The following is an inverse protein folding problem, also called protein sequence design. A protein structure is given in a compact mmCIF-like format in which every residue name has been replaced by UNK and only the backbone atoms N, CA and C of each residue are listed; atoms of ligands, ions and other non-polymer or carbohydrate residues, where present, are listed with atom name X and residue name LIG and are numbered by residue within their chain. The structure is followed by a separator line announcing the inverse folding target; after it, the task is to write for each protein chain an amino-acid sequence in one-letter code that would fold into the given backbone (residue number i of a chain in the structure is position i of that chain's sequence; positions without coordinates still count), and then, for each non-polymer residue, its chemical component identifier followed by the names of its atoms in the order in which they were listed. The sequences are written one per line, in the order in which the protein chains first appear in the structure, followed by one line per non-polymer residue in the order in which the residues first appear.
data_IF_165853871810
#
_entry.id   IF_165853871810
#
_cell.length_a   1.000
_cell.length_b   1.000
_cell.length_c   1.000
_cell.angle_alpha   90.00
_cell.angle_beta   90.00
_cell.angle_gamma   90.00
#
_symmetry.space_group_name_H-M   'P 1'
#
loop_
_entity.id
_entity.type
_entity.pdbx_description
1 polymer ?
#
# COMPACT_ATOMS: atom_id res chain seq x y z
N UNK A 1 20.35 -10.01 -13.48
CA UNK A 1 19.65 -8.90 -13.12
C UNK A 1 18.37 -9.19 -12.60
N UNK A 2 18.60 -9.21 -11.15
CA UNK A 2 17.45 -9.31 -10.15
C UNK A 2 16.34 -8.40 -10.39
N UNK A 3 15.45 -8.68 -11.24
CA UNK A 3 13.87 -7.93 -11.70
C UNK A 3 12.92 -8.32 -10.29
N UNK A 4 13.16 -7.62 -8.95
CA UNK A 4 12.55 -8.24 -8.17
C UNK A 4 11.08 -7.92 -8.78
N UNK A 5 10.15 -9.64 -8.15
CA UNK A 5 9.22 -10.26 -8.35
C UNK A 5 8.51 -9.52 -7.21
N UNK A 6 7.98 -8.01 -7.23
CA UNK A 6 6.84 -7.24 -7.07
C UNK A 6 6.22 -7.98 -7.20
N UNK A 7 5.18 -8.38 -6.46
CA UNK A 7 4.23 -9.11 -6.69
C UNK A 7 2.76 -8.62 -7.06
N UNK A 8 1.93 -8.78 -8.56
CA UNK A 8 1.06 -7.75 -8.41
C UNK A 8 0.52 -6.99 -7.46
N UNK A 9 0.22 -7.57 -6.69
CA UNK A 9 0.11 -6.94 -4.84
C UNK A 9 0.95 -5.77 -4.48
N UNK A 10 2.34 -6.14 -4.57
CA UNK A 10 3.12 -4.67 -4.09
C UNK A 10 3.24 -3.86 -5.22
N UNK A 11 3.12 -3.75 -6.34
CA UNK A 11 2.69 -2.53 -7.43
C UNK A 11 1.69 -1.80 -6.65
N UNK A 12 0.45 -2.30 -6.75
CA UNK A 12 -1.14 -2.07 -6.26
C UNK A 12 -0.73 -1.27 -4.88
N UNK A 13 -0.03 -1.58 -4.47
CA UNK A 13 -0.10 -0.96 -2.89
C UNK A 13 1.46 -0.02 -3.05
N UNK A 14 1.99 0.12 -3.71
CA UNK A 14 2.68 1.39 -3.43
C UNK A 14 2.11 2.57 -4.52
N UNK A 15 1.07 2.22 -6.06
CA UNK A 15 0.27 2.84 -6.42
C UNK A 15 -0.81 3.26 -5.25
N UNK A 16 -1.60 2.85 -4.56
CA UNK A 16 -2.58 3.02 -3.54
C UNK A 16 -1.54 4.41 -2.68
N UNK A 17 -0.39 3.99 -2.35
CA UNK A 17 0.10 4.99 -1.38
C UNK A 17 0.60 6.23 -1.98
N UNK A 18 0.80 6.41 -3.39
CA UNK A 18 1.33 7.15 -4.35
C UNK A 18 0.10 7.97 -4.17
N UNK A 19 -1.33 7.74 -5.00
CA UNK A 19 -2.33 8.62 -4.95
C UNK A 19 -3.02 9.00 -3.64
N UNK A 20 -2.63 8.00 -2.62
CA UNK A 20 -3.77 8.92 -1.56
C UNK A 20 -2.37 9.81 -1.14
N UNK A 21 -0.97 10.06 -1.43
CA UNK A 21 -0.42 10.95 -1.19
C UNK A 21 -0.76 12.30 -1.77
N UNK A 22 -1.06 12.27 -2.73
CA UNK A 22 -2.05 13.60 -4.08
C UNK A 22 -3.20 13.74 -2.92
N UNK A 23 -4.04 13.35 -2.27
CA UNK A 23 -5.28 13.19 -1.73
C UNK A 23 -5.14 13.83 -0.50
N UNK A 24 -4.18 13.49 0.50
CA UNK A 24 -4.06 13.75 1.52
C UNK A 24 -2.64 14.45 2.02
N UNK A 25 -3.34 15.23 3.11
CA UNK A 25 -1.80 15.89 4.03
C UNK A 25 -0.80 14.67 4.68
N UNK A 26 -1.60 13.57 4.82
CA UNK A 26 -0.48 12.30 5.10
C UNK A 26 -1.15 11.07 5.61
N UNK A 27 -1.01 10.04 4.61
CA UNK A 27 -1.08 9.04 4.77
C UNK A 27 -1.38 8.34 5.86
N UNK A 28 -2.46 7.54 6.18
CA UNK A 28 -2.86 6.60 7.63
C UNK A 28 -2.87 5.19 7.16
N UNK A 29 -2.51 4.12 7.38
CA UNK A 29 -3.28 3.00 7.76
C UNK A 29 -4.26 2.26 7.10
N UNK A 30 -5.26 2.95 7.80
CA UNK A 30 -6.70 3.19 7.25
C UNK A 30 -7.28 3.45 6.10
N UNK A 31 -6.77 4.63 5.26
CA UNK A 31 -6.66 5.10 3.64
C UNK A 31 -6.56 4.17 3.17
N UNK A 32 -5.25 3.57 3.28
CA UNK A 32 -4.59 2.80 2.70
C UNK A 32 -5.70 1.43 2.45
N UNK A 33 -6.31 0.72 3.66
CA UNK A 33 -6.78 -0.23 3.66
C UNK A 33 -8.38 -0.28 3.33
N UNK A 34 -8.88 1.11 3.49
CA UNK A 34 -9.89 1.84 2.33
C UNK A 34 -10.08 1.37 0.82
N UNK A 35 -8.96 2.17 0.40
CA UNK A 35 -8.40 2.07 -0.89
C UNK A 35 -8.20 0.59 -1.63
N UNK A 36 -7.88 -0.19 -0.37
CA UNK A 36 -7.05 -1.67 -1.46
C UNK A 36 -8.22 -2.79 -0.74
N UNK A 37 -9.12 -1.82 0.02
CA UNK A 37 -10.30 -3.31 0.55
C UNK A 37 -10.06 -4.49 1.27
N UNK A 38 -8.97 -3.92 2.07
CA UNK A 38 -7.98 -5.24 3.05
C UNK A 38 -8.53 -4.76 4.08
N UNK A 39 -8.13 -5.49 5.23
CA UNK A 39 -8.35 -5.58 6.76
C UNK A 39 -6.88 -4.65 6.89
N UNK A 40 -7.03 -3.85 7.93
CA UNK A 40 -5.92 -2.77 8.81
C UNK A 40 -4.42 -4.22 8.79
N UNK A 41 -4.83 -5.32 9.78
CA UNK A 41 -3.60 -5.91 9.84
C UNK A 41 -2.73 -6.67 8.68
N UNK A 42 -3.76 -6.14 7.28
CA UNK A 42 -2.78 -6.75 6.10
C UNK A 42 -1.94 -5.72 6.02
N UNK A 43 -2.42 -4.64 6.10
CA UNK A 43 -1.43 -3.33 5.64
C UNK A 43 -0.45 -2.99 6.63
N UNK A 44 -0.40 -3.04 8.05
CA UNK A 44 0.68 -3.09 8.85
C UNK A 44 1.48 -4.41 8.63
N UNK A 45 1.21 -5.64 8.40
CA UNK A 45 1.67 -6.97 7.91
C UNK A 45 2.70 -6.42 7.18
N UNK A 46 2.69 -6.03 5.96
CA UNK A 46 3.31 -5.09 4.76
C UNK A 46 4.10 -4.12 5.29
N UNK A 47 4.02 -3.41 5.56
CA UNK A 47 4.78 -1.93 6.43
C UNK A 47 6.25 -2.84 7.47
N UNK A 48 5.39 -4.15 7.99
CA UNK A 48 6.81 -4.57 8.85
C UNK A 48 7.42 -5.56 8.20
N UNK A 49 7.90 -6.08 6.85
CA UNK A 49 8.64 -6.74 6.01
C UNK A 49 9.82 -5.76 5.75
#
# INVERSE_FOLDING_TARGET
MSKEFLTSTMEDYLEAIFNLEQEVKAVRVKDIAGRMGVKLPTVTGMLNT
#
